data_IF_643547800446
#
_entry.id   IF_643547800446
#
_cell.length_a   1.000
_cell.length_b   1.000
_cell.length_c   1.000
_cell.angle_alpha   90.00
_cell.angle_beta   90.00
_cell.angle_gamma   90.00
#
_symmetry.space_group_name_H-M   'P 1'
#
loop_
_entity.id
_entity.type
_entity.pdbx_description
1 polymer ?
#
# COMPACT_ATOMS: atom_id res chain seq x y z
N UNK A 1 -0.60 8.06 -21.67
CA UNK A 1 0.23 8.61 -20.54
C UNK A 1 0.34 8.63 -19.34
N UNK A 2 0.35 7.70 -18.61
CA UNK A 2 0.03 7.34 -16.95
C UNK A 2 0.69 9.06 -15.74
N UNK A 3 -0.14 9.21 -14.97
CA UNK A 3 -0.18 10.29 -14.44
C UNK A 3 -0.01 9.64 -12.74
N UNK A 4 0.21 10.59 -11.59
CA UNK A 4 0.38 10.24 -10.40
C UNK A 4 1.24 9.13 -9.74
N UNK A 5 1.00 8.51 -8.67
CA UNK A 5 1.72 7.30 -8.53
C UNK A 5 2.29 6.25 -9.39
N UNK A 6 0.94 6.06 -10.24
CA UNK A 6 1.71 4.86 -11.41
C UNK A 6 2.75 5.08 -12.48
N UNK A 7 2.63 6.61 -12.88
CA UNK A 7 3.97 7.12 -13.50
C UNK A 7 4.94 6.70 -13.06
N UNK A 8 5.03 7.29 -11.51
CA UNK A 8 6.67 7.46 -11.32
C UNK A 8 6.63 5.85 -10.47
N UNK A 9 5.94 5.02 -10.46
CA UNK A 9 6.17 3.72 -9.66
C UNK A 9 6.58 3.34 -11.41
N UNK A 10 6.37 3.27 -12.72
CA UNK A 10 6.74 2.73 -13.55
C UNK A 10 8.10 3.25 -14.33
N UNK A 11 8.36 4.76 -14.01
CA UNK A 11 9.84 5.29 -13.81
C UNK A 11 10.62 4.64 -13.19
N UNK A 12 10.56 3.66 -11.81
CA UNK A 12 11.12 3.51 -10.80
C UNK A 12 11.49 2.13 -11.64
N UNK A 13 10.75 1.50 -11.68
CA UNK A 13 10.85 -0.09 -12.39
C UNK A 13 11.46 0.06 -13.75
N UNK A 14 11.41 0.86 -14.33
CA UNK A 14 11.97 0.99 -16.00
C UNK A 14 13.23 1.10 -15.84
N UNK A 15 13.69 2.27 -14.81
CA UNK A 15 14.97 2.63 -14.36
C UNK A 15 16.06 1.75 -14.24
N UNK A 16 15.52 0.29 -14.27
CA UNK A 16 16.58 -0.88 -13.39
C UNK A 16 17.41 -1.01 -12.44
N UNK A 17 16.64 0.37 -11.19
CA UNK A 17 17.02 0.94 -10.61
C UNK A 17 16.46 0.20 -9.25
N UNK A 18 15.11 -0.23 -9.43
CA UNK A 18 13.69 -0.95 -8.31
C UNK A 18 14.78 -1.59 -7.14
N UNK A 19 15.68 -2.45 -7.44
CA UNK A 19 16.32 -3.60 -6.12
C UNK A 19 17.20 -2.41 -5.18
N UNK A 20 18.13 -1.58 -5.75
CA UNK A 20 19.36 -0.88 -4.65
C UNK A 20 18.30 0.22 -4.45
N UNK A 21 17.12 1.21 -5.08
CA UNK A 21 16.61 1.87 -4.06
C UNK A 21 15.45 1.38 -3.19
N UNK A 22 15.07 0.59 -3.27
CA UNK A 22 14.43 0.03 -2.32
C UNK A 22 15.52 -0.89 -0.97
N UNK A 23 16.29 -1.38 -1.58
CA UNK A 23 17.62 -2.03 0.14
C UNK A 23 18.26 -0.52 0.46
N UNK A 24 18.12 0.65 -0.24
CA UNK A 24 19.06 1.69 0.52
C UNK A 24 17.61 2.33 1.38
N UNK A 25 16.56 2.68 0.83
CA UNK A 25 15.65 3.37 1.99
C UNK A 25 15.13 2.36 3.02
N UNK A 26 15.43 0.93 3.12
CA UNK A 26 14.37 -0.27 4.01
C UNK A 26 15.61 -1.07 4.43
N UNK A 27 16.87 -0.87 4.42
CA UNK A 27 17.87 -1.44 4.29
C UNK A 27 17.97 -1.74 6.45
N UNK A 28 18.23 0.07 6.69
CA UNK A 28 17.74 -0.28 8.19
C UNK A 28 16.92 -0.47 8.79
N UNK A 29 15.67 -0.77 8.27
CA UNK A 29 14.51 -1.18 9.09
C UNK A 29 14.74 -3.18 8.64
N UNK A 30 16.08 -3.79 8.08
CA UNK A 30 15.65 -5.16 7.84
C UNK A 30 15.22 -5.87 6.28
N UNK A 31 15.20 -4.77 6.03
CA UNK A 31 13.86 -5.32 4.74
C UNK A 31 15.04 -5.18 3.18
N UNK A 32 15.36 -6.24 2.85
CA UNK A 32 16.29 -5.75 1.67
C UNK A 32 15.05 -6.29 0.26
N UNK A 33 16.06 -5.97 -0.97
CA UNK A 33 15.35 -6.52 -1.87
C UNK A 33 16.64 -6.56 -2.88
N UNK A 34 16.75 -7.38 -3.93
CA UNK A 34 17.84 -7.73 -4.75
C UNK A 34 16.88 -7.97 -5.99
N UNK A 35 18.41 -7.51 -6.90
CA UNK A 35 17.75 -7.82 -8.76
C UNK A 35 16.99 -9.77 -8.97
N UNK A 36 17.17 -10.24 -8.04
CA UNK A 36 16.35 -11.91 -8.26
C UNK A 36 15.42 -11.96 -7.58
N UNK A 37 14.30 -10.79 -7.04
CA UNK A 37 13.36 -10.49 -6.35
C UNK A 37 11.98 -10.74 -7.42
N UNK A 38 11.05 -11.20 -7.17
CA UNK A 38 9.93 -11.37 -8.39
C UNK A 38 9.25 -9.83 -7.94
N UNK A 39 8.79 -9.18 -8.84
CA UNK A 39 7.79 -7.63 -8.59
C UNK A 39 7.06 -7.68 -9.70
N UNK A 40 5.74 -7.21 -9.20
CA UNK A 40 4.65 -6.41 -10.13
C UNK A 40 4.55 -5.37 -9.53
N UNK A 41 4.11 -4.46 -10.53
CA UNK A 41 4.39 -4.69 -12.22
C UNK A 41 5.60 -4.48 -12.71
N UNK A 42 5.92 -4.52 -13.85
CA UNK A 42 7.26 -5.09 -14.91
C UNK A 42 7.18 -3.85 -15.49
N UNK A 43 6.93 -2.83 -14.81
CA UNK A 43 7.37 -1.37 -15.48
C UNK A 43 6.38 -1.06 -16.39
N UNK A 44 6.85 -0.55 -17.77
CA UNK A 44 5.73 0.56 -18.63
C UNK A 44 5.45 -0.84 -19.89
N UNK A 45 6.24 -1.78 -19.84
CA UNK A 45 5.77 -3.06 -21.12
C UNK A 45 5.12 -4.04 -20.21
N UNK A 46 4.42 -3.85 -18.74
CA UNK A 46 3.70 -4.66 -18.06
C UNK A 46 2.91 -3.84 -17.04
N UNK A 47 2.67 -3.12 -16.92
CA UNK A 47 1.64 -2.06 -16.05
C UNK A 47 0.97 -2.80 -15.07
N UNK A 48 0.86 -4.29 -15.34
CA UNK A 48 -0.44 -4.82 -14.51
C UNK A 48 -0.11 -4.35 -12.82
N UNK A 49 -1.12 -3.78 -12.14
CA UNK A 49 -1.32 -3.93 -11.11
C UNK A 49 -1.61 -5.33 -10.25
N UNK A 50 -1.13 -6.15 -9.57
CA UNK A 50 -1.52 -7.03 -8.97
C UNK A 50 -2.53 -7.25 -7.30
N UNK A 51 -3.07 -8.11 -7.26
CA UNK A 51 -3.69 -8.20 -6.17
C UNK A 51 -2.67 -9.20 -5.68
N UNK A 52 -2.79 -9.25 -4.01
CA UNK A 52 -1.63 -9.84 -3.16
C UNK A 52 -2.54 -11.35 -3.23
N UNK A 53 -3.24 -11.47 -3.22
CA UNK A 53 -4.09 -13.28 -3.82
C UNK A 53 -3.00 -13.82 -4.57
N UNK A 54 -3.17 -13.45 -6.04
CA UNK A 54 -2.66 -13.61 -6.99
C UNK A 54 -1.35 -13.60 -6.97
N UNK A 55 -0.11 -12.67 -6.20
CA UNK A 55 0.77 -12.94 -6.50
C UNK A 55 1.29 -13.59 -5.40
N UNK A 56 0.53 -13.73 -4.43
CA UNK A 56 1.04 -15.10 -3.57
C UNK A 56 0.98 -16.15 -3.78
N UNK A 57 0.04 -16.30 -4.35
CA UNK A 57 -0.67 -17.70 -5.16
C UNK A 57 0.54 -18.26 -6.21
N UNK A 58 1.14 -17.32 -7.15
CA UNK A 58 2.49 -17.46 -7.39
C UNK A 58 3.82 -17.64 -7.27
N UNK A 59 3.89 -17.07 -6.13
CA UNK A 59 5.44 -16.43 -5.75
C UNK A 59 5.20 -17.20 -4.43
N UNK A 60 4.72 -17.28 -3.70
CA UNK A 60 4.70 -17.27 -2.15
C UNK A 60 3.71 -18.21 -1.16
N UNK A 61 3.14 -18.96 -1.84
CA UNK A 61 1.79 -20.09 -1.74
C UNK A 61 2.32 -20.82 -0.68
N UNK A 62 3.79 -21.41 -0.67
CA UNK A 62 4.73 -22.67 0.15
C UNK A 62 5.32 -21.83 1.67
N UNK A 63 5.26 -20.48 1.66
CA UNK A 63 5.94 -20.05 2.72
C UNK A 63 5.25 -19.03 3.87
N UNK A 64 4.03 -19.76 3.92
CA UNK A 64 3.05 -19.17 4.64
C UNK A 64 1.35 -20.40 4.60
N UNK A 65 0.74 -19.95 5.85
CA UNK A 65 -0.86 -21.01 5.44
C UNK A 65 -1.42 -19.53 4.22
N UNK A 66 -1.19 -20.16 2.76
CA UNK A 66 -2.11 -19.69 1.85
C UNK A 66 -3.41 -19.62 1.84
N UNK A 67 -3.96 -21.27 2.57
CA UNK A 67 -4.84 -21.40 2.61
C UNK A 67 -6.03 -20.40 3.52
N UNK A 68 -5.49 -20.43 4.71
CA UNK A 68 -6.27 -19.67 5.91
C UNK A 68 -6.27 -18.30 5.23
N UNK A 69 -5.34 -17.45 4.83
CA UNK A 69 -5.46 -16.27 4.04
C UNK A 69 -6.05 -15.79 3.23
N UNK A 70 -6.48 -17.17 2.55
CA UNK A 70 -7.14 -17.21 0.79
C UNK A 70 -9.37 -17.32 1.17
N UNK A 71 -9.39 -18.04 2.33
CA UNK A 71 -10.38 -18.02 3.16
C UNK A 71 -10.82 -17.00 4.08
N UNK A 72 -9.84 -16.05 4.41
CA UNK A 72 -10.33 -14.83 5.47
C UNK A 72 -10.99 -14.03 4.47
N UNK A 73 -10.39 -13.33 3.06
CA UNK A 73 -10.77 -12.58 2.21
C UNK A 73 -11.86 -13.20 1.96
N UNK A 74 -12.60 -11.76 0.78
CA UNK A 74 -13.52 -12.12 -0.28
C UNK A 74 -13.14 -12.86 -1.45
N UNK A 75 -13.99 -13.57 -1.72
CA UNK A 75 -13.23 -14.77 -3.04
C UNK A 75 -13.21 -13.11 -4.36
N UNK A 76 -12.56 -14.47 -5.33
CA UNK A 76 -12.17 -13.51 -6.39
C UNK A 76 -13.24 -13.27 -7.92
N UNK A 77 -14.32 -13.90 -7.36
CA UNK A 77 -15.70 -12.70 -7.81
C UNK A 77 -15.84 -11.99 -8.00
N UNK A 78 -14.49 -11.37 -6.68
CA UNK A 78 -15.26 -9.72 -6.31
C UNK A 78 -14.30 -9.00 -6.88
N UNK A 79 -14.36 -7.84 -7.32
CA UNK A 79 -13.12 -6.82 -7.35
C UNK A 79 -12.07 -7.01 -5.82
N UNK A 80 -10.88 -7.41 -6.16
CA UNK A 80 -10.01 -7.46 -5.25
C UNK A 80 -9.23 -6.00 -5.13
N UNK A 81 -8.46 -5.62 -3.83
CA UNK A 81 -7.49 -4.28 -3.82
C UNK A 81 -6.07 -4.94 -4.82
N UNK A 82 -5.76 -4.37 -5.48
CA UNK A 82 -4.19 -4.16 -6.25
C UNK A 82 -3.94 -3.52 -5.14
N UNK A 83 -2.46 -3.20 -5.91
CA UNK A 83 -1.30 -2.88 -4.93
C UNK A 83 -0.54 -1.99 -5.90
N UNK A 84 0.16 -0.92 -5.49
CA UNK A 84 1.15 -0.08 -6.27
C UNK A 84 2.14 -1.11 -7.35
N UNK A 85 3.04 -1.72 -5.97
CA UNK A 85 4.23 -2.68 -6.19
C UNK A 85 3.59 -3.58 -5.41
N UNK A 86 4.03 -5.34 -5.59
CA UNK A 86 4.01 -6.03 -4.82
C UNK A 86 5.85 -7.04 -5.37
N UNK A 87 6.42 -7.12 -4.42
CA UNK A 87 8.10 -7.59 -4.11
C UNK A 87 8.24 -8.71 -3.47
N UNK A 88 8.72 -9.97 -3.68
CA UNK A 88 9.49 -10.73 -2.58
C UNK A 88 10.62 -9.82 -2.39
N UNK A 89 10.87 -10.20 -1.32
CA UNK A 89 12.03 -9.91 -0.32
C UNK A 89 12.66 -10.87 1.01
N UNK A 90 13.24 -10.28 1.83
CA UNK A 90 14.20 -10.56 2.57
C UNK A 90 13.57 -9.74 3.59
N UNK A 91 13.11 -9.87 4.73
CA UNK A 91 13.26 -9.46 6.42
C UNK A 91 13.68 -10.15 7.50
N UNK A 92 14.55 -9.41 8.11
CA UNK A 92 15.81 -9.76 9.12
C UNK A 92 16.05 -11.28 8.72
N UNK A 93 17.06 -11.76 7.28
CA UNK A 93 16.77 -12.61 6.65
C UNK A 93 16.29 -13.27 6.61
N UNK A 94 14.71 -13.37 6.57
CA UNK A 94 13.93 -14.66 6.30
C UNK A 94 13.09 -14.02 4.97
N UNK A 95 12.66 -14.99 4.02
CA UNK A 95 12.46 -14.68 2.98
C UNK A 95 10.96 -14.03 3.59
N UNK A 96 10.16 -12.88 2.74
CA UNK A 96 8.88 -11.86 3.11
C UNK A 96 8.71 -11.28 2.08
N UNK A 97 7.57 -10.70 2.29
CA UNK A 97 6.65 -9.76 1.11
C UNK A 97 6.94 -8.13 1.69
N UNK A 98 7.37 -7.30 0.02
CA UNK A 98 7.28 -5.90 1.08
C UNK A 98 5.72 -5.88 0.16
N UNK A 99 4.97 -5.03 0.19
CA UNK A 99 3.85 -4.68 -0.28
C UNK A 99 3.87 -2.85 -0.14
N UNK A 100 3.73 -2.33 -1.15
CA UNK A 100 4.14 -0.83 -1.97
C UNK A 100 2.67 0.01 -2.00
N UNK A 101 2.65 0.97 -1.15
CA UNK A 101 1.26 1.29 -1.16
C UNK A 101 1.60 3.20 -1.42
N UNK A 102 1.46 3.76 -3.27
CA UNK A 102 2.53 4.63 -3.68
C UNK A 102 1.65 6.14 -3.78
N UNK A 103 2.07 7.29 -3.43
CA UNK A 103 1.26 8.52 -3.45
C UNK A 103 2.08 9.39 -4.21
N UNK A 104 1.87 10.07 -4.85
CA UNK A 104 2.31 11.29 -5.63
C UNK A 104 1.89 12.72 -5.37
N UNK A 105 0.65 12.58 -5.07
CA UNK A 105 0.17 14.15 -4.07
C UNK A 105 -1.31 13.92 -3.25
N UNK A 106 -1.39 14.96 -2.98
CA UNK A 106 -2.03 15.09 -1.52
C UNK A 106 -3.46 14.09 -1.56
N UNK A 107 -4.17 14.34 -2.72
CA UNK A 107 -5.70 14.18 -3.32
C UNK A 107 -5.95 12.38 -3.19
N UNK A 108 -4.33 12.09 -3.61
CA UNK A 108 -4.04 10.12 -3.44
C UNK A 108 -4.54 9.71 -2.15
N UNK A 109 -4.55 10.46 -1.21
CA UNK A 109 -5.24 10.12 0.44
C UNK A 109 -6.53 10.21 0.39
N UNK A 110 -7.01 9.35 0.67
CA UNK A 110 -8.39 9.03 0.75
C UNK A 110 -8.81 8.70 2.16
N UNK A 111 -9.50 9.40 2.81
CA UNK A 111 -9.88 9.82 4.60
C UNK A 111 -11.04 9.05 4.70
N UNK A 112 -11.96 8.71 3.21
CA UNK A 112 -13.57 8.87 3.31
C UNK A 112 -13.48 6.93 3.48
N UNK A 113 -14.33 6.47 4.49
CA UNK A 113 -14.89 5.08 4.35
C UNK A 113 -15.19 4.61 2.67
N UNK A 114 -15.55 3.06 2.59
CA UNK A 114 -15.89 2.00 1.41
C UNK A 114 -17.52 2.89 1.29
N UNK A 115 -18.33 3.39 0.47
CA UNK A 115 -19.04 3.80 0.12
C UNK A 115 -19.82 2.72 -0.20
N UNK A 116 -21.51 2.48 0.06
CA UNK A 116 -22.22 1.52 -0.02
C UNK A 116 -23.31 2.37 -0.80
N UNK A 117 -23.54 2.51 -2.11
CA UNK A 117 -24.74 2.46 -2.91
C UNK A 117 -26.09 2.14 -2.08
N UNK A 118 -27.03 3.21 -2.01
CA UNK A 118 -28.50 2.87 -1.98
C UNK A 118 -29.38 2.06 -2.53
N UNK A 119 -28.91 1.37 -3.91
CA UNK A 119 -29.19 0.77 -5.17
C UNK A 119 -28.54 0.00 -4.94
N UNK A 120 -27.48 -0.96 -4.00
CA UNK A 120 -26.35 -1.82 -4.11
C UNK A 120 -27.55 -2.93 -4.26
N UNK A 121 -26.65 -4.21 -5.10
CA UNK A 121 -26.68 -5.68 -4.76
C UNK A 121 -26.93 -6.05 -3.92
N UNK A 122 -27.60 -7.41 -3.50
CA UNK A 122 -26.83 -7.87 -2.72
C UNK A 122 -25.58 -8.49 -2.53
N UNK A 123 -24.80 -8.95 -3.63
CA UNK A 123 -23.66 -9.03 -4.01
C UNK A 123 -22.80 -8.13 -3.45
N UNK A 124 -22.91 -6.96 -3.32
CA UNK A 124 -21.89 -5.54 -2.91
C UNK A 124 -22.08 -5.27 -1.47
N UNK A 125 -23.69 -5.59 -0.90
CA UNK A 125 -23.84 -5.45 0.36
C UNK A 125 -22.81 -6.77 1.08
N UNK A 126 -23.05 -7.75 0.94
CA UNK A 126 -22.33 -9.08 1.19
C UNK A 126 -20.77 -8.79 1.27
N UNK A 127 -20.20 -8.10 0.16
CA UNK A 127 -18.86 -7.97 0.01
C UNK A 127 -18.58 -6.81 1.02
N UNK A 128 -19.39 -5.46 0.97
CA UNK A 128 -19.06 -4.68 1.93
C UNK A 128 -19.25 -4.84 3.63
N UNK A 129 -19.85 -6.20 3.99
CA UNK A 129 -20.02 -7.18 5.18
C UNK A 129 -18.72 -8.00 5.55
N UNK A 130 -18.15 -8.54 4.68
CA UNK A 130 -17.20 -9.38 4.91
C UNK A 130 -16.05 -8.41 5.04
N UNK A 131 -16.32 -7.36 4.00
CA UNK A 131 -14.75 -6.50 4.03
C UNK A 131 -14.68 -5.70 5.59
N UNK A 132 -15.82 -5.16 5.82
CA UNK A 132 -15.95 -4.96 7.37
C UNK A 132 -15.34 -5.54 8.77
N UNK A 133 -16.03 -6.95 8.41
CA UNK A 133 -15.91 -8.31 9.41
C UNK A 133 -14.25 -8.39 9.50
N UNK A 134 -13.73 -8.49 8.60
CA UNK A 134 -12.06 -8.75 8.07
C UNK A 134 -11.16 -7.52 8.94
N UNK A 135 -11.74 -6.55 8.84
CA UNK A 135 -10.57 -5.04 9.07
C UNK A 135 -11.15 -5.05 11.15
N UNK A 136 -12.36 -5.45 11.08
CA UNK A 136 -12.60 -5.60 12.61
C UNK A 136 -12.02 -6.56 13.24
N UNK A 137 -11.77 -7.79 13.07
CA UNK A 137 -11.03 -8.69 12.71
C UNK A 137 -9.33 -8.50 13.34
N UNK A 138 -8.46 -7.56 12.28
CA UNK A 138 -7.46 -7.09 12.33
C UNK A 138 -7.41 -6.33 13.41
N UNK A 139 -8.08 -5.26 13.86
CA UNK A 139 -8.11 -3.82 14.35
C UNK A 139 -8.14 -4.87 15.41
N UNK A 140 -9.15 -5.55 15.90
CA UNK A 140 -9.40 -6.28 17.69
C UNK A 140 -7.71 -6.73 17.64
N UNK A 141 -7.50 -7.40 16.76
CA UNK A 141 -6.14 -8.69 16.84
C UNK A 141 -5.03 -7.51 17.33
N UNK A 142 -4.58 -6.96 16.74
CA UNK A 142 -4.05 -5.62 16.41
C UNK A 142 -4.14 -5.14 18.05
N UNK A 143 -4.77 -4.63 18.19
CA UNK A 143 -4.99 -4.13 19.73
C UNK A 143 -4.69 -5.13 20.64
N UNK A 144 -4.72 -6.02 20.88
CA UNK A 144 -4.10 -6.94 21.77
C UNK A 144 -2.51 -6.85 22.21
N UNK A 145 -2.20 -6.89 20.85
CA UNK A 145 -0.36 -6.67 20.87
C UNK A 145 -0.05 -5.05 20.76
N UNK A 146 -1.03 -4.38 20.20
CA UNK A 146 -0.35 -2.78 20.31
C UNK A 146 -1.19 -1.79 20.29
N UNK A 147 -2.09 -1.56 21.47
CA UNK A 147 -2.74 -0.45 21.77
C UNK A 147 -3.15 0.71 20.78
N UNK A 148 -3.70 1.00 20.48
CA UNK A 148 -4.33 2.84 20.06
C UNK A 148 -4.99 2.11 18.01
N UNK A 149 -5.31 1.02 17.85
CA UNK A 149 -5.63 1.10 16.58
C UNK A 149 -7.12 1.51 16.66
N UNK A 150 -7.51 1.99 15.24
CA UNK A 150 -8.97 2.23 15.12
C UNK A 150 -9.20 2.49 13.60
N UNK A 151 -8.39 1.12 13.10
CA UNK A 151 -9.02 0.85 11.36
C UNK A 151 -10.38 0.66 11.28
N UNK A 152 -10.74 0.79 10.02
CA UNK A 152 -12.35 1.42 10.03
C UNK A 152 -12.48 0.87 8.40
N UNK A 153 -13.33 0.17 8.10
CA UNK A 153 -14.28 0.30 7.04
C UNK A 153 -14.74 1.94 6.65
N UNK A 154 -15.26 2.15 7.61
CA UNK A 154 -16.30 3.71 7.25
C UNK A 154 -15.45 4.95 7.09
N UNK A 155 -13.98 4.85 7.98
CA UNK A 155 -13.24 5.54 7.40
C UNK A 155 -11.71 5.44 6.76
N UNK A 156 -10.67 5.77 6.60
CA UNK A 156 -9.96 5.90 5.46
C UNK A 156 -9.65 4.28 5.10
N UNK A 157 -10.35 4.01 4.37
CA UNK A 157 -10.86 2.78 3.89
C UNK A 157 -9.87 1.67 3.57
N UNK A 158 -8.89 2.42 2.38
CA UNK A 158 -7.65 2.33 1.97
C UNK A 158 -6.65 2.01 2.79
N UNK A 159 -6.67 2.68 3.60
CA UNK A 159 -5.36 2.85 4.84
C UNK A 159 -5.91 1.60 5.52
N UNK A 160 -7.02 1.18 6.40
CA UNK A 160 -7.53 0.28 6.67
C UNK A 160 -7.24 -1.33 6.53
N UNK A 161 -7.47 -0.73 4.83
CA UNK A 161 -7.24 -2.51 3.83
C UNK A 161 -6.48 -2.79 3.94
N UNK A 162 -4.68 -1.52 3.91
CA UNK A 162 -3.51 -2.58 3.88
C UNK A 162 -3.06 -2.50 4.82
N UNK A 163 -3.41 -1.55 6.12
CA UNK A 163 -2.91 -2.68 7.64
C UNK A 163 -3.74 -3.75 7.41
N UNK A 164 -5.00 -4.06 7.47
CA UNK A 164 -5.57 -5.47 7.76
C UNK A 164 -4.68 -6.56 6.66
N UNK A 165 -4.50 -6.55 5.65
CA UNK A 165 -3.98 -7.16 4.31
C UNK A 165 -2.75 -7.60 4.85
N UNK A 166 -2.15 -6.42 5.69
CA UNK A 166 -0.32 -7.03 5.94
C UNK A 166 -0.50 -7.80 7.16
N UNK A 167 -1.27 -7.23 8.28
CA UNK A 167 -1.79 -8.07 9.47
C UNK A 167 -2.16 -9.87 8.78
N UNK A 168 -3.02 -9.83 8.04
CA UNK A 168 -3.46 -11.44 7.60
C UNK A 168 -2.33 -12.15 7.47
N UNK A 169 -1.56 -11.26 6.40
CA UNK A 169 -0.54 -11.90 6.05
C UNK A 169 0.73 -12.46 6.92
N UNK A 170 0.98 -11.70 8.07
CA UNK A 170 1.41 -11.75 9.11
C UNK A 170 1.51 -12.45 9.84
N UNK A 171 -0.07 -12.54 10.21
CA UNK A 171 -0.71 -13.76 10.89
C UNK A 171 -0.72 -15.19 10.58
N UNK A 172 -0.87 -15.62 9.12
CA UNK A 172 -0.80 -16.55 8.66
C UNK A 172 0.80 -17.00 8.39
N UNK A 173 1.85 -16.47 8.91
CA UNK A 173 3.35 -16.75 9.04
C UNK A 173 4.33 -16.05 8.15
N UNK A 174 3.64 -15.27 7.01
CA UNK A 174 4.50 -14.39 6.45
C UNK A 174 5.10 -12.99 7.11
N UNK A 175 6.31 -12.73 7.13
CA UNK A 175 7.02 -11.96 7.01
C UNK A 175 6.37 -10.72 6.07
N UNK A 176 6.25 -9.39 6.76
CA UNK A 176 5.76 -8.64 5.82
C UNK A 176 5.90 -6.85 6.20
N UNK A 177 6.68 -6.35 4.85
CA UNK A 177 6.93 -5.24 5.24
C UNK A 177 5.89 -3.89 4.32
N UNK A 178 4.46 -3.25 4.81
CA UNK A 178 3.60 -2.57 4.45
C UNK A 178 4.67 -0.77 3.74
N UNK A 179 5.26 -0.30 3.15
CA UNK A 179 5.44 0.97 2.58
C UNK A 179 4.82 1.57 2.70
N UNK A 180 4.29 2.66 2.73
CA UNK A 180 3.93 3.60 2.07
C UNK A 180 5.11 4.63 1.41
N UNK A 181 4.64 4.95 0.01
CA UNK A 181 5.91 5.10 -0.89
C UNK A 181 5.22 6.89 -1.34
N UNK A 182 6.03 8.20 -0.73
CA UNK A 182 5.82 9.44 -1.10
C UNK A 182 6.76 9.49 -2.58
N UNK A 183 6.32 9.46 -3.48
CA UNK A 183 6.79 10.46 -5.05
C UNK A 183 6.98 12.14 -4.88
N UNK A 184 7.95 12.50 -4.43
CA UNK A 184 8.30 13.82 -4.52
C UNK A 184 9.07 14.78 -5.34
N UNK A 185 8.94 15.86 -5.55
CA UNK A 185 9.20 17.17 -6.48
C UNK A 185 8.74 17.34 -7.98
N UNK A 186 7.40 16.26 -8.10
CA UNK A 186 6.53 16.19 -9.02
C UNK A 186 5.77 17.93 -9.15
N UNK A 187 5.77 18.53 -9.92
CA UNK A 187 5.66 20.09 -9.65
C UNK A 187 4.47 20.41 -10.88
N UNK A 188 4.46 19.33 -12.00
CA UNK A 188 3.93 19.05 -12.99
C UNK A 188 2.00 18.16 -12.90
N UNK A 189 2.23 18.31 -11.26
CA UNK A 189 1.04 17.19 -10.44
C UNK A 189 -0.10 18.77 -10.32
N UNK A 190 0.31 19.59 -9.85
CA UNK A 190 -0.07 20.84 -9.32
C UNK A 190 -0.98 20.94 -10.14
N UNK A 191 -2.57 21.13 -9.59
CA UNK A 191 -3.62 22.00 -10.19
C UNK A 191 -4.63 22.31 -9.09
N UNK A 192 -5.38 23.20 -9.17
CA UNK A 192 -6.37 24.16 -8.00
C UNK A 192 -6.88 23.27 -7.36
N UNK A 193 -7.10 21.75 -7.32
CA UNK A 193 -7.95 21.03 -6.32
C UNK A 193 -6.70 19.99 -5.49
N UNK A 194 -5.43 19.70 -6.38
CA UNK A 194 -4.62 18.88 -6.21
C UNK A 194 -2.83 19.89 -5.74
N UNK A 195 -2.18 19.18 -4.89
CA UNK A 195 -1.23 19.98 -4.50
C UNK A 195 0.33 18.65 -4.84
N UNK A 196 1.46 18.93 -5.24
CA UNK A 196 2.43 17.34 -5.16
C UNK A 196 2.96 17.55 -3.50
N UNK A 197 3.22 16.33 -3.96
CA UNK A 197 4.76 16.08 -2.59
C UNK A 197 5.76 16.52 -2.88
N UNK A 198 6.24 17.70 -2.19
CA UNK A 198 6.98 18.85 -2.04
C UNK A 198 8.59 17.93 -1.57
N UNK A 199 8.76 17.19 -0.48
CA UNK A 199 9.97 17.07 -0.14
C UNK A 199 9.80 15.42 1.22
N UNK A 200 10.64 15.02 1.66
CA UNK A 200 10.08 14.06 2.95
C UNK A 200 9.69 14.63 3.50
N UNK A 201 9.85 15.70 4.28
CA UNK A 201 9.55 16.24 5.60
C UNK A 201 7.70 16.54 5.08
N UNK A 202 7.27 17.09 4.12
CA UNK A 202 5.90 17.48 3.76
C UNK A 202 5.35 15.88 3.63
N UNK A 203 6.22 15.43 3.06
CA UNK A 203 5.40 13.54 3.08
C UNK A 203 5.03 12.86 4.89
N UNK A 204 6.20 12.87 5.52
CA UNK A 204 6.07 12.48 6.93
C UNK A 204 5.26 13.57 7.60
N UNK A 205 4.82 14.58 7.24
CA UNK A 205 3.80 15.59 7.90
C UNK A 205 2.52 15.45 7.48
N UNK A 206 1.97 14.95 6.17
CA UNK A 206 0.80 14.49 5.37
C UNK A 206 0.33 13.50 6.12
N UNK A 207 1.48 12.13 5.84
CA UNK A 207 1.26 11.36 6.86
C UNK A 207 1.06 11.19 7.91
N UNK A 208 1.69 11.69 8.95
CA UNK A 208 1.29 11.99 10.53
C UNK A 208 -0.42 12.57 10.71
N UNK A 209 -0.74 13.04 10.13
CA UNK A 209 -2.23 13.63 9.48
C UNK A 209 -2.81 12.51 9.52
N UNK A 210 -2.36 11.83 8.65
CA UNK A 210 -3.59 10.74 7.50
C UNK A 210 -3.72 9.46 9.00
N UNK A 211 -2.18 8.84 9.15
CA UNK A 211 -2.41 7.98 10.60
C UNK A 211 -3.21 8.83 11.50
N UNK A 212 -3.34 10.69 12.08
CA UNK A 212 -3.76 10.34 13.26
C UNK A 212 -5.15 9.54 13.59
N UNK A 213 -5.21 9.53 14.79
CA UNK A 213 -6.53 8.48 15.32
C UNK A 213 -7.00 7.66 14.74
N UNK A 214 -6.06 6.83 13.65
CA UNK A 214 -5.92 5.12 12.78
C UNK A 214 -5.64 4.19 13.25
N UNK A 215 -4.33 5.29 14.22
CA UNK A 215 -3.88 3.57 14.78
C UNK A 215 -2.12 4.58 15.42
N UNK A 216 -1.14 3.57 16.14
CA UNK A 216 -0.67 4.28 17.10
C UNK A 216 0.44 5.30 16.68
N UNK A 217 1.16 6.13 16.70
CA UNK A 217 1.97 7.25 16.49
C UNK A 217 3.23 6.38 16.10
N UNK A 218 3.73 5.73 16.72
CA UNK A 218 5.07 4.50 16.91
C UNK A 218 4.72 3.53 16.12
N UNK A 219 3.98 2.91 15.65
CA UNK A 219 3.55 1.94 14.81
C UNK A 219 4.19 1.50 13.56
N UNK A 220 4.65 2.87 13.08
CA UNK A 220 5.31 2.90 11.92
C UNK A 220 6.70 2.31 11.94
N UNK A 221 7.56 2.65 13.01
CA UNK A 221 8.63 2.40 13.52
C UNK A 221 8.92 1.11 14.68
N UNK A 222 7.71 0.15 14.60
CA UNK A 222 8.02 -1.29 15.41
C UNK A 222 7.61 -2.16 14.80
N UNK A 223 7.91 -3.10 14.69
CA UNK A 223 7.87 -4.54 14.39
C UNK A 223 6.41 -5.91 15.40
N UNK A 224 5.50 -6.16 14.90
CA UNK A 224 4.70 -6.69 15.43
C UNK A 224 4.70 -7.70 15.02
N UNK A 225 5.01 -8.99 16.24
CA UNK A 225 5.55 -10.23 15.81
C UNK A 225 4.03 -11.40 16.05
N UNK A 226 3.87 -12.60 15.40
CA UNK A 226 3.09 -13.05 15.40
C UNK A 226 3.60 -14.79 15.53
N UNK A 227 2.45 -15.37 15.72
CA UNK A 227 2.87 -17.21 15.95
C UNK A 227 3.61 -17.50 14.28
N UNK A 228 4.81 -18.51 14.63
CA UNK A 228 5.53 -19.10 13.73
C UNK A 228 6.86 -17.74 13.39
N UNK A 229 6.96 -17.55 11.75
CA UNK A 229 7.92 -16.71 11.55
C UNK A 229 6.89 -14.93 10.78
N UNK A 230 6.08 -15.20 11.24
CA UNK A 230 5.01 -13.81 10.96
C UNK A 230 5.38 -12.79 11.69
N UNK A 231 5.48 -11.55 10.81
CA UNK A 231 6.07 -10.34 11.76
C UNK A 231 5.66 -9.23 10.60
N UNK A 232 4.94 -8.06 11.34
CA UNK A 232 5.12 -6.78 10.14
C UNK A 232 5.94 -5.65 10.69
N UNK A 233 5.79 -5.13 9.89
CA UNK A 233 6.21 -3.89 9.80
C UNK A 233 5.60 -2.29 8.91
N UNK A 234 5.07 -1.60 9.29
CA UNK A 234 4.38 -0.34 8.45
C UNK A 234 5.68 0.72 8.48
N UNK A 235 5.97 0.95 6.94
CA UNK A 235 7.64 1.72 6.84
C UNK A 235 7.12 3.01 6.11
N UNK A 236 7.46 4.40 6.15
CA UNK A 236 6.76 5.02 5.49
C UNK A 236 7.96 6.10 5.15
N UNK A 237 8.27 6.22 3.64
CA UNK A 237 9.60 6.27 2.72
C UNK A 237 9.55 7.54 1.57
N UNK A 238 10.54 8.22 1.19
CA UNK A 238 9.61 8.74 0.23
C UNK A 238 10.76 9.30 -1.22
N UNK A 239 10.78 9.21 -2.19
CA UNK A 239 11.58 9.30 -3.19
C UNK A 239 11.63 10.64 -4.19
N UNK A 240 12.53 10.52 -4.78
CA UNK A 240 12.34 12.05 -5.77
C UNK A 240 11.76 11.33 -7.03
N UNK A 241 10.79 12.18 -7.64
CA UNK A 241 10.80 11.62 -8.54
C UNK A 241 12.06 11.89 -9.90
N UNK A 242 11.69 10.85 -10.79
CA UNK A 242 13.11 10.60 -11.94
C UNK A 242 12.47 11.32 -13.28
N UNK A 243 11.37 11.57 -13.36
CA UNK A 243 10.73 12.30 -14.38
C UNK A 243 9.54 13.63 -13.83
N UNK A 244 9.29 14.23 -13.90
CA UNK A 244 8.32 15.55 -14.04
C UNK A 244 7.40 15.45 -14.68
N UNK A 245 5.71 14.88 -14.39
CA UNK A 245 4.43 14.70 -15.09
C UNK A 245 4.67 16.21 -16.04
N UNK A 246 4.18 16.53 -17.24
CA UNK A 246 3.67 17.48 -17.92
C UNK A 246 2.80 18.29 -17.17
N UNK A 247 2.55 20.14 -17.65
CA UNK A 247 1.74 20.70 -16.99
C UNK A 247 0.42 20.18 -17.50
N UNK A 248 -0.81 20.26 -16.83
CA UNK A 248 -2.03 20.33 -17.52
C UNK A 248 -2.19 21.31 -18.39
N UNK A 249 -2.31 21.98 -19.52
CA UNK A 249 -2.85 22.84 -19.96
C UNK A 249 -4.15 23.30 -19.55
N UNK A 250 -4.51 24.88 -19.05
CA UNK A 250 -5.42 25.29 -18.63
C UNK A 250 -6.69 25.37 -19.91
N UNK A 251 -7.38 25.49 -19.63
CA UNK A 251 -8.57 25.38 -20.35
C UNK A 251 -8.75 26.47 -20.69
N UNK A 252 -8.91 27.10 -22.07
CA UNK A 252 -8.79 28.52 -21.91
C UNK A 252 -10.27 28.94 -21.32
N UNK A 253 -10.13 30.20 -20.54
CA UNK A 253 -11.36 30.72 -19.80
C UNK A 253 -11.97 31.18 -21.22
N UNK A 254 -13.53 30.88 -21.04
CA UNK A 254 -14.41 31.39 -22.27
C UNK A 254 -14.71 32.77 -21.80
N UNK A 255 -14.06 33.74 -22.56
CA UNK A 255 -14.22 35.45 -22.39
C UNK A 255 -15.43 35.65 -22.79
N UNK A 256 -16.81 35.65 -21.93
CA UNK A 256 -17.65 36.34 -22.58
C UNK A 256 -17.87 37.78 -21.45
#
# INVERSE_FOLDING_TARGET
>A
MPRGSLKHVLDLLDSGRFAVVMSNILGEHGVHVVEGDTQRPQGYADSEEWTVRRFCAEHCKDRFDFARFDAWWVPDRYRNPQWDILSTCTIDGTPGLLLVEAKANDQELDWNGKPLSPKASDQSKENHHIIGQCIEEANSALNQILPGFSISRDTHYQLSNRIATAWKLADCGLPVALLYLGFTGDAGMRTPTRQPLIDRDHWLRLMGAYLHGVMPQHFPCTTIHFGGNGNMRMLIESLSVIETSPRLARCPQNEH
#
